data_IF_098243542277
#
_entry.id   IF_098243542277
#
_cell.length_a   1.000
_cell.length_b   1.000
_cell.length_c   1.000
_cell.angle_alpha   90.00
_cell.angle_beta   90.00
_cell.angle_gamma   90.00
#
_symmetry.space_group_name_H-M   'P 1'
#
loop_
_entity.id
_entity.type
_entity.pdbx_description
1 polymer ?
#
# COMPACT_ATOMS: atom_id res chain seq x y z
N UNK A 1 5.03 -8.33 10.12
CA UNK A 1 4.36 -7.66 10.90
C UNK A 1 2.87 -6.93 9.98
N UNK A 2 2.20 -6.47 10.53
CA UNK A 2 0.89 -5.93 9.98
C UNK A 2 -0.49 -5.86 10.90
N UNK A 3 -1.61 -5.65 10.55
CA UNK A 3 -2.88 -6.01 10.58
C UNK A 3 -2.87 -7.24 10.38
N UNK A 4 -3.68 -8.07 11.15
CA UNK A 4 -4.49 -9.56 10.27
C UNK A 4 -5.77 -9.26 10.17
N UNK A 5 -6.49 -8.30 10.44
CA UNK A 5 -7.58 -8.04 9.95
C UNK A 5 -7.26 -7.03 8.67
N UNK A 6 -6.18 -6.73 7.98
CA UNK A 6 -6.37 -6.27 6.74
C UNK A 6 -5.42 -7.40 5.54
N UNK A 7 -6.22 -8.06 4.92
CA UNK A 7 -5.64 -9.24 4.15
C UNK A 7 -5.11 -9.91 4.67
N UNK A 8 -4.95 -10.28 6.18
CA UNK A 8 -4.17 -11.18 6.89
C UNK A 8 -4.65 -12.77 6.77
N UNK A 9 -5.99 -13.13 6.49
CA UNK A 9 -6.92 -14.87 6.16
C UNK A 9 -7.00 -14.85 8.10
N UNK A 10 -7.36 -13.22 8.71
CA UNK A 10 -8.07 -13.40 10.31
C UNK A 10 -9.36 -13.96 10.18
N UNK A 11 -10.41 -14.31 9.31
CA UNK A 11 -11.12 -15.05 9.64
C UNK A 11 -11.15 -16.52 9.22
N UNK A 12 -10.31 -16.44 8.68
CA UNK A 12 -9.91 -18.54 8.59
C UNK A 12 -8.95 -18.70 9.49
N UNK A 13 -8.53 -18.33 10.25
CA UNK A 13 -7.51 -18.67 11.50
C UNK A 13 -8.43 -18.59 13.27
N UNK A 14 -10.01 -17.65 13.04
CA UNK A 14 -10.78 -17.51 13.76
C UNK A 14 -11.79 -18.96 13.79
N UNK A 15 -11.99 -19.03 12.41
CA UNK A 15 -12.99 -20.32 11.88
C UNK A 15 -12.50 -22.12 12.51
N UNK A 16 -11.12 -21.74 12.19
CA UNK A 16 -10.39 -23.27 13.14
C UNK A 16 -10.32 -23.16 14.47
N UNK A 17 -9.81 -21.87 15.25
CA UNK A 17 -10.26 -22.08 16.78
C UNK A 17 -11.10 -22.29 17.43
N UNK A 18 -12.28 -21.62 16.80
CA UNK A 18 -13.92 -21.98 17.11
C UNK A 18 -14.13 -23.46 16.86
N UNK A 19 -13.74 -23.77 15.80
CA UNK A 19 -13.98 -25.24 15.21
C UNK A 19 -13.19 -26.07 16.18
N UNK A 20 -12.40 -26.12 16.67
CA UNK A 20 -11.32 -26.87 17.79
C UNK A 20 -11.66 -26.14 19.46
N UNK A 21 -12.27 -25.34 19.67
CA UNK A 21 -13.22 -24.53 21.12
C UNK A 21 -12.25 -24.25 21.96
N UNK A 22 -11.55 -23.30 20.72
CA UNK A 22 -10.05 -22.72 21.61
C UNK A 22 -10.36 -21.01 21.91
N UNK A 23 -10.00 -20.86 23.16
CA UNK A 23 -10.33 -19.57 23.48
C UNK A 23 -9.07 -18.45 22.58
N UNK A 24 -9.72 -17.29 22.22
CA UNK A 24 -8.35 -16.46 21.39
C UNK A 24 -9.15 -15.22 21.56
N UNK A 25 -7.85 -14.12 21.35
CA UNK A 25 -7.81 -12.77 22.10
C UNK A 25 -7.16 -12.02 20.43
N UNK A 26 -8.20 -11.40 19.62
CA UNK A 26 -7.50 -10.15 18.66
C UNK A 26 -6.74 -8.99 19.28
N UNK A 27 -5.51 -9.37 18.46
CA UNK A 27 -4.90 -7.86 18.82
C UNK A 27 -4.85 -7.11 17.69
N UNK A 28 -4.75 -5.83 17.60
CA UNK A 28 -5.05 -4.88 16.62
C UNK A 28 -3.63 -4.38 16.17
N UNK A 29 -2.97 -4.45 15.08
CA UNK A 29 -2.15 -4.46 14.44
C UNK A 29 -1.37 -3.13 13.61
N UNK A 30 -0.64 -2.40 13.17
CA UNK A 30 -0.59 -1.10 12.41
C UNK A 30 -0.30 -2.24 11.20
N UNK A 31 -1.83 -1.63 10.11
CA UNK A 31 -1.61 -2.31 8.81
C UNK A 31 -0.26 -1.24 7.67
N UNK A 32 0.23 -2.08 6.88
CA UNK A 32 1.30 -1.54 5.98
C UNK A 32 0.87 -0.15 5.08
N UNK A 33 -0.46 -0.09 5.04
CA UNK A 33 -0.88 1.21 4.44
C UNK A 33 -0.40 2.30 5.16
N UNK A 34 -0.88 2.23 6.63
CA UNK A 34 -0.79 3.26 7.37
C UNK A 34 1.27 3.29 7.91
N UNK A 35 1.83 2.64 7.95
CA UNK A 35 2.85 2.61 8.27
C UNK A 35 3.67 3.32 6.99
N UNK A 36 3.40 2.73 5.72
CA UNK A 36 3.90 3.10 4.17
C UNK A 36 3.60 4.72 4.28
N UNK A 37 2.13 5.12 4.49
CA UNK A 37 2.49 6.30 4.28
C UNK A 37 2.55 7.44 5.59
N UNK A 38 2.79 7.30 6.80
CA UNK A 38 3.76 7.74 7.46
C UNK A 38 5.45 7.93 7.09
N UNK A 39 5.94 6.86 6.28
CA UNK A 39 7.06 6.84 5.71
C UNK A 39 7.07 7.81 4.68
N UNK A 40 6.63 8.02 4.32
CA UNK A 40 6.49 8.60 3.09
C UNK A 40 6.32 10.36 3.15
N UNK A 41 5.58 10.64 4.45
CA UNK A 41 5.46 11.69 5.86
C UNK A 41 4.34 12.21 4.99
N UNK A 42 3.30 11.81 4.26
CA UNK A 42 2.10 11.68 4.18
C UNK A 42 0.79 10.81 4.74
N UNK A 43 -0.28 11.65 4.73
CA UNK A 43 -1.25 11.48 5.28
C UNK A 43 -2.68 10.31 4.54
N UNK A 44 -2.99 9.30 4.63
CA UNK A 44 -4.07 8.51 3.68
C UNK A 44 -5.28 9.97 3.54
N UNK A 45 -5.73 10.73 4.57
CA UNK A 45 -6.49 11.71 4.26
C UNK A 45 -5.90 13.02 4.28
N UNK A 46 -6.64 13.62 3.59
CA UNK A 46 -6.79 15.33 4.01
C UNK A 46 -7.86 15.87 3.61
N UNK A 47 -8.36 17.04 3.81
CA UNK A 47 -9.19 17.60 4.13
C UNK A 47 -8.92 18.99 2.36
N UNK A 48 -10.14 18.31 1.84
CA UNK A 48 -10.18 19.47 0.71
C UNK A 48 -9.58 18.49 -0.56
N UNK A 49 -9.14 17.23 -0.53
CA UNK A 49 -8.38 15.90 -1.32
C UNK A 49 -9.38 14.86 -1.11
N UNK A 50 -9.50 14.24 -0.51
CA UNK A 50 -10.37 12.95 -0.39
C UNK A 50 -11.16 12.86 1.11
N UNK A 51 -12.25 11.95 0.64
CA UNK A 51 -13.21 12.41 2.11
C UNK A 51 -13.13 10.58 2.39
N UNK A 52 -12.51 9.72 1.62
CA UNK A 52 -12.29 8.32 1.87
C UNK A 52 -11.33 7.76 1.32
N UNK A 53 -10.54 6.48 1.76
CA UNK A 53 -9.77 5.92 1.17
C UNK A 53 -9.88 4.39 1.48
N UNK A 54 -9.51 3.83 0.25
CA UNK A 54 -9.82 2.42 -0.11
C UNK A 54 -8.05 1.35 0.44
N UNK A 55 -8.78 0.45 0.89
CA UNK A 55 -7.70 -0.48 1.19
C UNK A 55 -7.65 -1.45 0.04
N UNK A 56 -7.68 -1.92 -0.79
CA UNK A 56 -7.52 -2.62 -2.40
C UNK A 56 -6.58 -4.00 -2.21
N UNK A 57 -6.93 -5.19 -2.65
CA UNK A 57 -5.91 -6.20 -3.08
C UNK A 57 -5.76 -5.99 -4.83
N UNK A 58 -4.48 -6.37 -5.20
CA UNK A 58 -4.06 -6.72 -6.26
C UNK A 58 -4.59 -8.18 -6.81
N UNK A 59 -4.57 -8.76 -6.01
CA UNK A 59 -4.90 -10.16 -6.27
C UNK A 59 -6.16 -10.77 -5.37
N UNK A 60 -6.62 -11.93 -5.99
CA UNK A 60 -7.34 -12.70 -5.35
C UNK A 60 -7.35 -14.08 -5.45
N UNK A 61 -8.15 -15.52 -4.92
CA UNK A 61 -8.27 -16.43 -5.50
C UNK A 61 -8.82 -16.97 -6.99
N UNK A 62 -9.26 -15.59 -7.08
CA UNK A 62 -9.34 -16.38 -8.71
C UNK A 62 -8.57 -15.62 -9.63
N UNK A 63 -7.59 -14.96 -8.86
CA UNK A 63 -6.76 -14.40 -10.09
C UNK A 63 -6.57 -12.48 -9.40
N UNK A 64 -6.83 -11.98 -11.00
CA UNK A 64 -6.59 -10.27 -10.48
C UNK A 64 -8.14 -9.81 -10.23
N UNK A 65 -8.19 -9.40 -8.76
CA UNK A 65 -9.10 -8.83 -7.97
C UNK A 65 -9.84 -7.46 -8.79
N UNK A 66 -11.02 -7.95 -9.28
CA UNK A 66 -11.91 -6.36 -10.21
C UNK A 66 -12.41 -5.72 -8.64
N UNK A 67 -12.65 -4.24 -9.18
CA UNK A 67 -12.90 -3.03 -8.30
C UNK A 67 -13.62 -2.12 -8.99
N UNK A 68 -14.04 -1.07 -8.50
CA UNK A 68 -14.63 0.00 -8.86
C UNK A 68 -13.49 0.91 -9.58
N UNK A 69 -13.46 0.89 -11.24
CA UNK A 69 -12.25 1.36 -11.45
C UNK A 69 -12.79 2.83 -11.91
N UNK A 70 -14.00 2.50 -12.13
CA UNK A 70 -14.97 3.89 -12.68
C UNK A 70 -14.38 4.95 -11.30
N UNK A 71 -14.68 5.11 -10.15
CA UNK A 71 -14.71 5.76 -8.93
C UNK A 71 -13.09 5.77 -8.66
N UNK A 72 -12.48 4.44 -8.89
CA UNK A 72 -10.99 4.96 -8.30
C UNK A 72 -10.57 6.12 -9.56
N UNK A 73 -10.58 5.92 -10.44
CA UNK A 73 -9.70 6.72 -11.47
C UNK A 73 -9.98 8.18 -11.60
N UNK A 74 -10.81 8.58 -10.38
CA UNK A 74 -11.56 10.15 -10.29
C UNK A 74 -10.37 10.64 -9.70
N UNK A 75 -9.97 11.98 -10.02
CA UNK A 75 -9.05 12.99 -9.03
C UNK A 75 -9.14 13.17 -8.17
N UNK A 76 -8.42 12.86 -6.92
CA UNK A 76 -8.29 12.77 -5.86
C UNK A 76 -8.41 11.77 -5.01
N UNK A 77 -8.75 10.52 -5.64
CA UNK A 77 -9.06 9.26 -4.69
C UNK A 77 -7.63 8.66 -4.22
N UNK A 78 -7.84 8.00 -2.88
CA UNK A 78 -6.19 7.61 -2.15
C UNK A 78 -6.72 6.61 -2.37
N UNK A 79 -5.78 5.65 -2.75
CA UNK A 79 -6.27 3.93 -2.45
C UNK A 79 -4.42 3.20 -2.09
N UNK A 80 -4.76 2.64 -1.00
CA UNK A 80 -3.40 1.76 -0.75
C UNK A 80 -3.78 -0.21 -1.40
N UNK A 81 -2.59 -0.45 -1.83
CA UNK A 81 -2.64 -1.76 -2.62
C UNK A 81 -2.30 -2.23 -2.41
N UNK A 82 -2.98 -3.72 -1.59
CA UNK A 82 -1.85 -4.44 -1.52
C UNK A 82 -1.30 -5.90 -2.38
N UNK A 83 -0.57 -7.12 -2.47
CA UNK A 83 -0.04 -7.90 -3.77
C UNK A 83 -0.48 -7.41 -4.98
N UNK A 84 -0.41 -5.94 -5.15
CA UNK A 84 -0.37 -4.84 -6.28
C UNK A 84 0.50 -5.87 -7.07
N UNK A 85 1.91 -6.18 -6.63
CA UNK A 85 3.13 -6.08 -7.77
C UNK A 85 2.90 -6.80 -8.91
N UNK A 86 2.68 -8.51 -8.51
CA UNK A 86 1.76 -9.15 -9.92
C UNK A 86 0.88 -8.70 -10.52
N UNK A 87 0.17 -7.48 -10.45
CA UNK A 87 -1.37 -7.15 -10.82
C UNK A 87 -1.02 -5.38 -11.25
N UNK A 88 0.28 -5.38 -11.30
CA UNK A 88 0.75 -3.84 -11.40
C UNK A 88 0.14 -3.48 -13.32
N UNK A 89 0.40 -4.15 -14.00
CA UNK A 89 0.19 -4.14 -15.61
C UNK A 89 -1.67 -4.21 -15.52
N UNK A 90 -2.21 -4.90 -15.10
CA UNK A 90 -3.85 -5.03 -15.11
C UNK A 90 -4.46 -4.00 -13.91
N UNK A 91 -3.70 -3.24 -13.01
CA UNK A 91 -4.28 -2.12 -12.23
C UNK A 91 -3.79 -0.76 -12.75
N UNK A 92 -2.97 -0.73 -13.88
CA UNK A 92 -2.59 0.31 -15.02
C UNK A 92 -3.07 0.62 -15.95
N UNK A 93 -3.58 -0.92 -16.56
CA UNK A 93 -4.55 -0.66 -17.71
C UNK A 93 -6.27 -0.45 -17.55
N UNK A 94 -6.50 -1.40 -16.18
CA UNK A 94 -8.41 -0.99 -15.67
C UNK A 94 -8.36 0.37 -15.26
N UNK A 95 -7.34 1.65 -15.13
CA UNK A 95 -7.20 2.40 -14.03
C UNK A 95 -7.01 3.37 -15.48
N UNK A 96 -6.36 3.67 -16.05
CA UNK A 96 -6.11 4.42 -17.55
C UNK A 96 -7.71 4.06 -18.73
N UNK A 97 -8.09 2.95 -18.80
CA UNK A 97 -9.32 2.69 -19.54
C UNK A 97 -10.47 2.72 -18.70
N UNK A 98 -10.88 3.74 -17.50
CA UNK A 98 -11.10 4.12 -17.09
C UNK A 98 -10.93 6.19 -16.62
N UNK A 99 -10.11 6.12 -17.48
CA UNK A 99 -10.00 7.58 -17.59
C UNK A 99 -8.90 8.38 -16.64
N UNK A 100 -8.35 7.42 -15.95
CA UNK A 100 -7.53 7.88 -14.39
C UNK A 100 -6.80 8.52 -15.37
N UNK A 101 -5.88 9.99 -14.98
CA UNK A 101 -5.00 10.86 -15.56
C UNK A 101 -3.21 10.11 -15.12
N UNK A 102 -2.99 9.89 -16.40
CA UNK A 102 -1.53 8.90 -16.12
C UNK A 102 -0.35 9.58 -15.51
N UNK A 103 -0.56 10.89 -15.24
CA UNK A 103 0.77 11.55 -14.23
C UNK A 103 -0.16 11.26 -12.81
N UNK A 104 -1.08 10.61 -12.37
CA UNK A 104 -1.42 10.05 -10.99
C UNK A 104 -0.64 10.07 -10.39
N UNK A 105 -0.06 10.22 -9.22
CA UNK A 105 0.89 9.79 -8.55
C UNK A 105 0.98 8.36 -7.98
N UNK A 106 1.56 7.57 -7.38
CA UNK A 106 2.01 6.39 -7.28
C UNK A 106 2.94 6.04 -6.84
N UNK A 107 2.76 5.92 -5.01
CA UNK A 107 4.50 5.19 -4.30
C UNK A 107 4.58 4.22 -4.41
N UNK A 108 5.49 3.38 -4.70
CA UNK A 108 5.74 2.10 -4.08
C UNK A 108 6.41 1.70 -3.02
N UNK A 109 6.26 1.03 -2.12
CA UNK A 109 6.74 0.83 -0.48
C UNK A 109 7.08 -0.38 -0.53
N UNK A 110 8.58 -0.81 -0.60
CA UNK A 110 8.76 -1.82 -0.79
C UNK A 110 9.41 -2.60 0.80
N UNK A 111 9.79 -3.72 1.82
CA UNK A 111 9.63 -3.76 2.77
C UNK A 111 9.51 -3.01 3.80
N UNK A 112 8.50 -2.56 3.89
CA UNK A 112 7.92 -1.38 5.21
C UNK A 112 8.46 -1.73 6.14
N UNK A 113 8.82 -1.29 6.96
CA UNK A 113 9.42 -1.47 8.09
C UNK A 113 10.87 -2.31 8.69
N UNK A 114 11.60 -2.76 7.26
CA UNK A 114 12.59 -3.80 7.22
C UNK A 114 14.01 -2.87 6.80
N UNK A 115 14.87 -2.98 7.14
CA UNK A 115 16.53 -2.52 6.95
C UNK A 115 16.66 -2.11 5.74
N UNK A 116 15.59 -3.05 4.92
CA UNK A 116 15.97 -3.40 3.02
C UNK A 116 14.68 -2.71 2.48
N UNK A 117 13.88 -1.75 3.40
CA UNK A 117 13.00 -0.55 2.88
C UNK A 117 13.34 0.04 1.86
N UNK A 118 12.61 0.15 0.90
CA UNK A 118 12.78 0.96 -0.75
C UNK A 118 11.40 1.75 -0.77
N UNK A 119 11.80 3.08 -1.07
CA UNK A 119 10.46 3.98 -1.58
C UNK A 119 10.86 4.27 -3.24
N UNK A 120 9.91 3.83 -4.08
CA UNK A 120 10.09 4.56 -5.66
C UNK A 120 8.86 5.70 -5.60
N UNK A 121 8.69 6.49 -6.11
CA UNK A 121 8.16 7.74 -6.38
C UNK A 121 7.95 7.40 -7.67
N UNK A 122 6.57 7.12 -8.44
CA UNK A 122 6.37 6.83 -9.70
C UNK A 122 4.77 7.54 -9.85
N UNK A 123 4.22 7.35 -11.35
CA UNK A 123 2.70 7.54 -11.47
C UNK A 123 2.01 6.24 -12.38
N UNK A 124 1.08 6.50 -12.70
CA UNK A 124 0.28 5.94 -13.21
C UNK A 124 0.64 5.19 -14.35
N UNK A 125 1.57 5.94 -15.30
CA UNK A 125 1.91 5.68 -16.36
C UNK A 125 3.19 4.72 -16.37
N UNK A 126 3.72 4.57 -15.39
CA UNK A 126 5.19 3.91 -15.16
C UNK A 126 4.96 2.85 -14.19
N UNK A 127 3.82 2.52 -13.58
CA UNK A 127 3.79 1.95 -12.96
C UNK A 127 4.07 0.28 -12.86
N UNK A 128 3.39 -0.35 -14.54
CA UNK A 128 4.24 -1.23 -14.72
C UNK A 128 5.53 -1.66 -15.49
N UNK A 129 6.30 -0.60 -15.20
CA UNK A 129 8.07 -0.50 -15.31
C UNK A 129 8.55 -0.70 -14.01
N UNK A 130 8.57 0.57 -13.30
CA UNK A 130 8.88 0.75 -12.21
C UNK A 130 8.60 -0.27 -11.27
N UNK A 131 7.76 -0.91 -10.60
CA UNK A 131 7.33 -1.97 -10.31
C UNK A 131 8.55 -3.50 -10.24
N UNK A 132 9.03 -3.12 -11.71
CA UNK A 132 9.77 -4.40 -11.76
C UNK A 132 11.37 -4.56 -11.07
N UNK A 133 11.34 -3.07 -10.59
CA UNK A 133 12.68 -2.77 -9.54
C UNK A 133 12.59 -3.36 -8.46
N UNK A 134 11.50 -3.80 -8.05
CA UNK A 134 11.16 -4.61 -6.50
C UNK A 134 11.09 -6.07 -6.20
N UNK A 135 11.39 -6.86 -4.98
CA UNK A 135 12.08 -8.17 -5.25
C UNK A 135 11.01 -8.45 -4.40
N UNK A 136 11.06 -7.99 -3.03
CA UNK A 136 9.98 -7.97 -2.19
C UNK A 136 8.53 -7.83 -1.76
N UNK A 137 8.09 -7.65 -0.69
CA UNK A 137 6.63 -7.70 -0.49
C UNK A 137 5.92 -5.94 -0.38
N UNK A 138 5.34 -5.69 -1.11
CA UNK A 138 5.53 -3.92 -1.42
C UNK A 138 3.60 -3.75 -1.24
N UNK A 139 3.68 -2.41 -0.87
CA UNK A 139 2.21 -1.62 -0.78
C UNK A 139 2.33 -0.54 -2.10
N UNK A 140 1.56 -0.28 -2.95
CA UNK A 140 1.25 0.85 -3.78
C UNK A 140 0.37 1.93 -3.10
N UNK A 141 0.75 2.90 -3.09
CA UNK A 141 -0.39 3.84 -2.66
C UNK A 141 -0.38 4.89 -3.65
N UNK A 142 -1.09 4.84 -4.10
CA UNK A 142 -2.26 5.39 -5.24
C UNK A 142 -2.57 6.76 -4.97
N UNK A 143 -3.03 7.95 -5.64
CA UNK A 143 -2.57 8.99 -5.54
C UNK A 143 -1.97 10.05 -4.45
N UNK A 144 -1.26 9.31 -4.09
CA UNK A 144 0.09 9.74 -3.47
C UNK A 144 1.50 10.12 -3.80
N UNK A 145 2.23 10.97 -3.60
CA UNK A 145 4.11 11.04 -3.37
C UNK A 145 4.28 11.45 -2.28
N UNK A 146 5.26 10.63 -2.11
CA UNK A 146 6.84 11.32 -1.44
C UNK A 146 6.92 12.44 -0.64
N UNK A 147 6.47 13.16 0.48
CA UNK A 147 6.88 14.82 0.53
C UNK A 147 8.74 15.06 0.24
N UNK A 148 8.93 16.42 -0.33
CA UNK A 148 10.69 16.69 -0.02
C UNK A 148 11.21 16.60 1.32
N UNK A 149 10.57 16.90 2.12
CA UNK A 149 11.16 16.89 3.60
C UNK A 149 11.56 15.60 4.33
N UNK A 150 10.87 14.22 3.73
CA UNK A 150 10.88 12.88 4.31
C UNK A 150 11.68 12.50 3.25
N UNK A 151 12.30 12.65 2.16
CA UNK A 151 13.26 12.34 0.74
C UNK A 151 14.46 12.88 1.43
N UNK A 152 14.25 14.37 2.38
CA UNK A 152 15.86 14.42 2.65
C UNK A 152 16.33 13.76 4.08
N UNK A 153 15.36 13.09 4.99
CA UNK A 153 15.27 12.41 5.98
C UNK A 153 15.82 11.30 5.80
N UNK A 154 15.80 10.96 4.80
CA UNK A 154 16.70 9.57 4.26
C UNK A 154 17.60 9.65 3.62
N UNK A 155 18.27 10.63 3.80
CA UNK A 155 19.37 10.95 3.25
C UNK A 155 20.44 11.02 4.76
N UNK A 156 20.12 11.04 5.39
CA UNK A 156 20.87 11.97 6.86
C UNK A 156 21.38 10.18 7.28
N UNK A 157 22.59 9.78 7.57
CA UNK A 157 22.78 9.05 7.91
C UNK A 157 22.15 8.79 9.71
N UNK A 158 21.60 7.57 9.90
CA UNK A 158 21.17 7.23 11.50
C UNK A 158 22.40 7.67 12.07
N UNK A 159 22.53 8.57 12.90
CA UNK A 159 23.67 8.59 13.64
C UNK A 159 23.22 7.25 14.69
N UNK A 160 24.35 6.70 14.81
CA UNK A 160 24.24 5.35 16.07
C UNK A 160 24.16 5.53 16.97
N UNK A 161 23.32 5.23 17.42
CA UNK A 161 22.75 5.14 19.47
C UNK A 161 23.85 6.02 20.14
N UNK A 162 23.60 6.63 20.95
CA UNK A 162 23.65 6.88 22.22
C UNK A 162 23.45 6.60 23.00
N UNK A 163 24.71 5.31 23.18
CA UNK A 163 24.83 4.64 24.35
C UNK A 163 24.95 5.02 25.78
N UNK A 164 23.73 5.27 26.56
CA UNK A 164 23.69 5.66 27.68
C UNK A 164 23.99 4.29 28.06
#
# INVERSE_FOLDING_TARGET
AGDSGIFGRLDEEIEALEAASLPFAILPGLTAATVAAATIGQSLTKRGRNASVRFLTGHDVAGYAEQDWRSLAKAGQVAAIYMGKKSARFLQGRLLMHGANPQTAITLVENISRADQQIIASNLERLAEDILALTGPAVLLYGLKPRQAQQALAQVPIMAEVRA
#
